data_IF_203332371807
#
_entry.id   IF_203332371807
#
_cell.length_a   1.000
_cell.length_b   1.000
_cell.length_c   1.000
_cell.angle_alpha   90.00
_cell.angle_beta   90.00
_cell.angle_gamma   90.00
#
_symmetry.space_group_name_H-M   'P 1'
#
loop_
_entity.id
_entity.type
_entity.pdbx_description
1 polymer ?
#
# COMPACT_ATOMS: atom_id res chain seq x y z
N UNK A 1 -15.08 9.05 -22.91
CA UNK A 1 -15.12 7.93 -21.57
C UNK A 1 -14.99 6.56 -22.63
N UNK A 2 -13.70 5.83 -22.36
CA UNK A 2 -13.78 4.64 -23.35
C UNK A 2 -14.90 4.32 -22.65
N UNK A 3 -15.99 3.71 -23.26
CA UNK A 3 -17.09 2.95 -23.13
C UNK A 3 -16.80 1.10 -22.88
N UNK A 4 -15.55 0.88 -22.03
CA UNK A 4 -15.34 -0.58 -21.69
C UNK A 4 -16.61 -1.06 -21.35
N UNK A 5 -16.90 -1.93 -21.99
CA UNK A 5 -18.10 -3.09 -21.71
C UNK A 5 -17.68 -3.18 -20.13
N UNK A 6 -18.55 -3.15 -19.12
CA UNK A 6 -18.42 -3.34 -17.95
C UNK A 6 -17.98 -5.13 -17.56
N UNK A 7 -18.47 -5.85 -18.42
CA UNK A 7 -17.98 -7.31 -18.55
C UNK A 7 -16.72 -7.74 -19.01
N UNK A 8 -16.04 -6.94 -19.79
CA UNK A 8 -14.32 -7.00 -19.85
C UNK A 8 -13.87 -6.84 -18.59
N UNK A 9 -14.24 -5.66 -17.55
CA UNK A 9 -13.42 -5.49 -16.65
C UNK A 9 -13.82 -6.32 -15.65
N UNK A 10 -15.04 -6.94 -15.57
CA UNK A 10 -15.10 -8.50 -14.27
C UNK A 10 -14.25 -8.99 -14.74
N UNK A 11 -14.55 -9.87 -16.54
CA UNK A 11 -13.19 -11.06 -16.52
C UNK A 11 -12.05 -10.76 -16.48
N UNK A 12 -11.02 -9.25 -16.13
CA UNK A 12 -10.31 -9.07 -15.76
C UNK A 12 -9.88 -9.18 -14.98
N UNK A 13 -10.93 -8.54 -13.78
CA UNK A 13 -10.63 -8.67 -12.38
C UNK A 13 -10.54 -10.46 -11.59
N UNK A 14 -11.43 -11.31 -12.56
CA UNK A 14 -11.88 -12.58 -12.24
C UNK A 14 -10.42 -13.25 -12.86
N UNK A 15 -9.43 -13.16 -13.50
CA UNK A 15 -8.34 -13.68 -13.98
C UNK A 15 -7.49 -13.40 -13.46
N UNK A 16 -7.66 -12.11 -12.76
CA UNK A 16 -6.36 -11.72 -11.92
C UNK A 16 -6.78 -12.17 -10.62
N UNK A 17 -7.98 -12.49 -9.77
CA UNK A 17 -8.45 -12.98 -8.80
C UNK A 17 -7.70 -14.78 -8.77
N UNK A 18 -8.15 -15.24 -9.93
CA UNK A 18 -7.72 -16.68 -10.25
C UNK A 18 -6.51 -17.15 -10.32
N UNK A 19 -5.15 -16.00 -11.49
CA UNK A 19 -4.23 -15.49 -11.13
C UNK A 19 -3.31 -15.92 -9.67
N UNK A 20 -3.62 -14.70 -8.82
CA UNK A 20 -3.23 -14.90 -7.46
C UNK A 20 -3.71 -15.07 -6.39
N UNK A 21 -4.62 -16.31 -6.82
CA UNK A 21 -5.59 -17.40 -5.90
C UNK A 21 -4.59 -19.10 -6.27
N UNK A 22 -4.47 -19.07 -7.38
CA UNK A 22 -3.20 -20.13 -7.97
C UNK A 22 -1.60 -19.88 -7.83
N UNK A 23 -1.40 -18.77 -7.55
CA UNK A 23 -0.01 -18.38 -7.31
C UNK A 23 0.11 -18.47 -6.04
N UNK A 24 -0.35 -18.16 -5.17
CA UNK A 24 -0.36 -18.43 -3.27
C UNK A 24 -1.13 -19.72 -2.89
N UNK A 25 -1.77 -20.71 -4.06
CA UNK A 25 -1.95 -22.05 -3.72
C UNK A 25 -0.64 -23.11 -3.91
N UNK A 26 0.21 -22.67 -5.15
CA UNK A 26 1.56 -23.32 -5.70
C UNK A 26 2.58 -22.73 -4.38
N UNK A 27 3.00 -21.88 -4.15
CA UNK A 27 3.97 -21.81 -2.99
C UNK A 27 3.18 -22.07 -1.44
N UNK A 28 1.93 -22.14 -0.80
CA UNK A 28 1.23 -22.81 -0.09
C UNK A 28 1.86 -24.36 -0.05
N UNK A 29 1.38 -25.17 -1.38
CA UNK A 29 1.82 -26.43 -1.53
C UNK A 29 2.89 -26.97 -1.34
N UNK A 30 4.13 -25.71 -2.60
CA UNK A 30 5.54 -25.92 -2.16
C UNK A 30 5.55 -26.09 -0.75
N UNK A 31 5.28 -25.12 0.53
CA UNK A 31 5.67 -25.09 1.48
C UNK A 31 5.20 -26.14 2.25
N UNK A 32 4.16 -26.42 2.72
CA UNK A 32 3.42 -27.50 3.28
C UNK A 32 3.34 -29.13 3.12
N UNK A 33 4.22 -29.41 1.56
CA UNK A 33 4.38 -30.86 1.12
C UNK A 33 5.61 -31.11 1.45
N UNK A 34 6.01 -32.58 1.68
CA UNK A 34 6.94 -32.78 2.58
C UNK A 34 7.83 -33.09 1.09
N UNK A 35 8.07 -32.51 0.59
CA UNK A 35 9.01 -32.32 -1.06
C UNK A 35 10.50 -32.26 -1.15
N UNK A 36 11.42 -32.84 -1.93
CA UNK A 36 12.56 -32.37 -1.74
C UNK A 36 13.08 -30.90 -1.65
N UNK A 37 14.08 -30.13 -1.12
CA UNK A 37 14.68 -29.32 -1.17
C UNK A 37 14.96 -28.99 -3.24
N UNK A 38 15.16 -29.90 -3.88
CA UNK A 38 15.26 -29.63 -5.35
C UNK A 38 14.00 -29.52 -5.85
N UNK A 39 13.37 -30.43 -5.50
CA UNK A 39 11.14 -30.51 -6.15
C UNK A 39 10.47 -28.96 -5.32
N UNK A 40 10.62 -28.72 -4.58
CA UNK A 40 10.03 -27.26 -4.00
C UNK A 40 10.93 -26.00 -4.79
N UNK A 41 12.11 -25.77 -4.85
CA UNK A 41 12.94 -25.33 -5.97
C UNK A 41 12.33 -25.06 -7.51
N UNK A 42 12.28 -26.30 -8.37
CA UNK A 42 11.44 -26.46 -9.56
C UNK A 42 9.94 -26.05 -9.41
N UNK A 43 8.87 -26.43 -8.58
CA UNK A 43 7.87 -25.74 -8.45
C UNK A 43 7.73 -24.45 -8.39
N UNK A 44 8.63 -23.65 -7.19
CA UNK A 44 8.59 -22.43 -7.01
C UNK A 44 9.43 -21.86 -8.83
N UNK A 45 10.34 -22.43 -9.51
CA UNK A 45 10.71 -21.64 -10.63
C UNK A 45 9.32 -21.80 -11.44
N UNK A 46 9.10 -22.84 -11.61
CA UNK A 46 7.43 -22.52 -12.81
C UNK A 46 6.57 -21.82 -12.40
N UNK A 47 6.59 -20.84 -11.07
CA UNK A 47 5.74 -20.12 -11.24
C UNK A 47 5.87 -18.44 -11.95
N UNK A 48 7.39 -18.61 -12.47
CA UNK A 48 7.69 -17.59 -13.32
C UNK A 48 8.28 -16.10 -12.25
N UNK A 49 7.96 -16.58 -11.12
CA UNK A 49 8.53 -14.93 -10.31
C UNK A 49 10.00 -15.07 -9.87
N UNK A 50 10.80 -14.00 -9.71
CA UNK A 50 11.81 -13.49 -9.22
C UNK A 50 12.34 -14.35 -7.58
N UNK A 51 12.86 -14.75 -7.39
CA UNK A 51 13.44 -15.17 -5.88
C UNK A 51 12.87 -14.11 -4.89
N UNK A 52 13.01 -13.10 -4.84
CA UNK A 52 12.60 -12.01 -3.61
C UNK A 52 11.45 -12.00 -4.01
N UNK A 53 10.62 -11.76 -5.15
CA UNK A 53 8.97 -12.13 -5.08
C UNK A 53 8.57 -12.86 -4.35
N UNK A 54 8.83 -14.67 -5.19
CA UNK A 54 8.53 -15.99 -4.24
C UNK A 54 8.74 -15.68 -2.61
N UNK A 55 10.15 -14.88 -2.26
CA UNK A 55 10.24 -14.88 -0.62
C UNK A 55 9.11 -13.73 -0.02
N UNK A 56 9.12 -12.71 -0.37
CA UNK A 56 8.21 -11.93 0.12
C UNK A 56 6.74 -12.97 0.25
N UNK A 57 6.08 -13.68 -0.65
CA UNK A 57 4.81 -14.53 -0.56
C UNK A 57 4.79 -15.73 0.54
N UNK A 58 6.13 -16.09 0.49
CA UNK A 58 6.74 -16.99 1.65
C UNK A 58 6.64 -16.28 3.26
N UNK A 59 6.94 -15.19 3.51
CA UNK A 59 7.06 -14.54 4.34
C UNK A 59 5.78 -14.09 4.80
N UNK A 60 4.88 -13.72 3.60
CA UNK A 60 3.27 -13.81 3.86
C UNK A 60 2.45 -14.44 4.63
N UNK A 61 2.76 -16.03 4.14
CA UNK A 61 2.14 -17.29 3.90
C UNK A 61 2.61 -18.20 5.09
N UNK A 62 4.12 -18.02 5.21
CA UNK A 62 4.93 -18.48 6.83
C UNK A 62 5.78 -17.19 7.73
N UNK A 63 5.21 -16.53 8.37
CA UNK A 63 5.87 -15.37 8.92
C UNK A 63 6.88 -16.25 9.63
N UNK A 64 6.63 -16.94 10.61
CA UNK A 64 7.66 -17.88 11.59
C UNK A 64 8.87 -18.57 11.59
N UNK A 65 8.44 -18.63 9.81
CA UNK A 65 10.35 -19.16 9.10
C UNK A 65 10.98 -18.48 9.01
N UNK A 66 10.73 -16.81 8.78
CA UNK A 66 12.15 -16.06 8.13
C UNK A 66 12.04 -15.25 9.96
N UNK A 67 12.82 -15.57 10.99
CA UNK A 67 12.73 -14.81 12.11
C UNK A 67 13.91 -13.66 12.10
N UNK A 68 14.68 -13.71 11.10
CA UNK A 68 15.79 -12.45 11.16
C UNK A 68 14.92 -11.51 9.66
N UNK A 69 14.53 -11.57 9.39
CA UNK A 69 14.51 -10.64 8.20
C UNK A 69 12.59 -10.26 7.87
N UNK A 70 12.08 -10.37 6.78
CA UNK A 70 11.10 -9.80 6.45
C UNK A 70 9.72 -10.55 7.53
N UNK A 71 9.43 -11.51 8.45
CA UNK A 71 9.05 -11.81 8.88
C UNK A 71 9.21 -11.68 10.43
N UNK A 72 10.22 -11.04 11.00
CA UNK A 72 10.59 -10.40 12.02
C UNK A 72 9.96 -8.91 12.04
N UNK A 73 10.56 -8.10 10.67
CA UNK A 73 9.61 -6.96 10.64
C UNK A 73 8.34 -6.89 10.51
N UNK A 74 7.63 -7.53 9.78
CA UNK A 74 6.41 -7.85 9.84
C UNK A 74 5.79 -8.02 11.17
N UNK A 75 6.29 -9.02 12.11
CA UNK A 75 5.61 -9.01 13.54
C UNK A 75 6.08 -7.99 14.66
N UNK A 76 7.32 -7.52 14.26
CA UNK A 76 7.16 -6.33 15.05
C UNK A 76 6.20 -4.90 14.75
N UNK A 77 6.07 -4.77 13.25
CA UNK A 77 5.08 -4.12 12.97
C UNK A 77 3.70 -4.09 13.27
N UNK A 78 3.34 -5.42 13.50
CA UNK A 78 1.68 -6.22 13.73
C UNK A 78 1.97 -5.31 15.66
N UNK A 79 2.76 -5.96 16.13
CA UNK A 79 3.02 -5.46 17.70
C UNK A 79 2.70 -4.16 17.75
N UNK A 80 3.63 -3.29 17.48
CA UNK A 80 3.31 -1.68 17.59
C UNK A 80 1.90 -1.15 17.00
N UNK A 81 1.54 -2.06 15.85
CA UNK A 81 0.19 -1.67 15.82
C UNK A 81 -0.68 -1.95 17.16
N UNK A 82 -0.53 -3.21 17.65
CA UNK A 82 -1.83 -3.62 18.50
C UNK A 82 -1.03 -2.64 19.88
N UNK A 83 0.35 -2.67 19.80
CA UNK A 83 0.40 -1.81 21.37
C UNK A 83 0.15 -0.47 21.46
N UNK A 84 -0.37 0.14 20.55
CA UNK A 84 -0.43 1.79 20.48
C UNK A 84 -2.27 1.88 21.31
N UNK A 85 -2.58 0.86 21.27
CA UNK A 85 -4.34 0.96 22.11
C UNK A 85 -4.88 2.25 21.59
N UNK A 86 -6.09 2.55 22.41
CA UNK A 86 -6.78 4.28 21.88
C UNK A 86 -6.16 5.30 21.54
N UNK A 87 -5.06 5.42 22.31
CA UNK A 87 -4.81 6.80 22.37
C UNK A 87 -2.97 7.15 21.85
N UNK A 88 -2.66 5.89 22.03
CA UNK A 88 -1.49 5.79 21.47
C UNK A 88 -0.38 5.87 22.94
N UNK A 89 0.95 5.29 22.70
CA UNK A 89 1.96 5.62 23.94
C UNK A 89 2.29 7.09 24.04
N UNK A 90 2.07 8.07 22.92
CA UNK A 90 2.78 9.15 22.71
C UNK A 90 3.76 9.45 22.02
N UNK A 91 4.14 10.72 21.27
CA UNK A 91 5.38 11.08 20.29
C UNK A 91 6.29 10.71 21.00
N UNK A 92 7.11 10.31 20.06
CA UNK A 92 8.85 9.43 20.40
C UNK A 92 8.53 8.85 21.36
N UNK A 93 7.19 7.62 22.02
CA UNK A 93 7.75 6.63 22.99
C UNK A 93 7.07 5.53 23.01
N UNK A 94 7.42 5.39 21.14
CA UNK A 94 6.97 4.35 20.41
C UNK A 94 8.22 3.29 20.84
N UNK A 95 7.85 2.15 21.50
CA UNK A 95 8.90 1.27 22.21
C UNK A 95 9.21 0.53 20.95
N UNK A 96 8.75 0.52 19.62
CA UNK A 96 9.80 -0.87 18.41
C UNK A 96 10.69 -0.19 17.56
N UNK A 97 10.25 1.44 17.54
CA UNK A 97 10.89 2.24 17.18
C UNK A 97 12.36 2.89 17.94
N UNK A 98 11.92 2.90 18.92
CA UNK A 98 13.09 3.49 20.17
C UNK A 98 13.59 2.53 20.21
N UNK A 99 13.69 1.68 21.19
CA UNK A 99 14.59 0.33 21.39
C UNK A 99 15.22 -0.47 20.05
N UNK A 100 14.87 -0.16 18.76
CA UNK A 100 15.64 -0.64 17.61
C UNK A 100 14.82 -2.23 17.18
N UNK A 101 13.77 -2.57 17.40
CA UNK A 101 12.84 -3.68 17.09
C UNK A 101 12.59 -3.71 15.87
N UNK A 102 12.30 -2.19 15.36
CA UNK A 102 12.04 -2.34 14.33
C UNK A 102 13.49 -1.43 13.97
N UNK A 103 13.85 -1.96 12.71
CA UNK A 103 15.05 -0.91 12.10
C UNK A 103 14.77 0.35 11.44
N UNK A 104 15.18 1.16 11.73
CA UNK A 104 15.10 2.42 11.26
C UNK A 104 14.90 3.07 10.14
N UNK A 105 15.81 2.29 9.06
CA UNK A 105 16.05 2.31 7.32
C UNK A 105 14.61 1.62 7.28
N UNK A 106 13.30 0.51 8.20
CA UNK A 106 12.27 -0.12 7.21
C UNK A 106 11.21 0.57 8.41
N UNK A 107 11.13 1.33 9.25
CA UNK A 107 10.42 1.81 10.13
C UNK A 107 9.75 3.37 9.62
N UNK A 108 10.56 3.90 8.77
CA UNK A 108 10.61 5.12 8.21
C UNK A 108 9.78 5.54 6.79
N UNK A 109 10.53 4.28 6.02
CA UNK A 109 10.06 4.07 4.83
C UNK A 109 8.51 3.02 4.42
N UNK A 110 8.95 1.92 5.18
CA UNK A 110 8.02 0.48 4.55
C UNK A 110 6.86 0.78 5.94
N UNK A 111 7.34 0.59 6.95
CA UNK A 111 6.51 0.60 8.28
C UNK A 111 5.64 1.97 9.01
N UNK A 112 6.12 2.84 8.39
CA UNK A 112 5.55 4.82 9.13
C UNK A 112 4.48 4.47 9.78
N UNK A 113 3.49 3.43 9.03
CA UNK A 113 1.77 3.44 9.92
C UNK A 113 1.97 2.76 10.81
N UNK A 114 2.73 1.88 11.02
CA UNK A 114 3.09 1.44 12.25
C UNK A 114 3.52 2.05 13.28
N UNK A 115 4.44 2.52 13.26
CA UNK A 115 5.24 3.69 14.27
C UNK A 115 4.20 4.59 14.61
N UNK A 116 3.46 4.98 13.20
CA UNK A 116 2.22 6.22 13.65
C UNK A 116 1.53 5.66 14.59
N UNK A 117 0.37 4.54 14.17
CA UNK A 117 -0.29 3.55 15.30
C UNK A 117 0.44 3.44 16.43
N UNK A 118 1.47 3.43 16.80
CA UNK A 118 2.11 3.04 18.44
C UNK A 118 1.95 4.20 18.52
N UNK A 119 2.79 5.47 18.35
CA UNK A 119 2.97 6.82 18.68
C UNK A 119 1.08 7.23 18.64
N UNK A 120 0.44 7.14 18.56
CA UNK A 120 -0.82 7.95 18.49
C UNK A 120 -2.36 7.57 18.23
N UNK A 121 -1.89 6.11 18.40
CA UNK A 121 -3.03 4.71 18.63
C UNK A 121 -3.93 4.84 17.59
N UNK A 122 -5.03 4.40 18.10
CA UNK A 122 -6.30 3.77 16.85
C UNK A 122 -6.78 5.55 16.38
N UNK A 123 -6.66 6.10 17.59
CA UNK A 123 -7.69 7.63 16.77
C UNK A 123 -6.68 8.69 15.87
N UNK A 124 -5.39 8.41 16.34
CA UNK A 124 -3.99 8.91 15.13
C UNK A 124 -4.22 8.13 13.59
N UNK A 125 -4.72 6.69 13.80
CA UNK A 125 -4.78 5.50 13.13
C UNK A 125 -6.03 6.28 11.95
N UNK A 126 -6.77 6.26 12.78
CA UNK A 126 -8.22 7.00 11.73
C UNK A 126 -8.30 8.41 11.39
N UNK A 127 -7.45 9.20 12.17
CA UNK A 127 -7.85 10.74 11.71
C UNK A 127 -6.47 10.63 10.24
N UNK A 128 -5.59 9.74 10.15
CA UNK A 128 -4.61 10.00 8.95
C UNK A 128 -5.80 9.35 7.49
N UNK A 129 -6.04 8.08 8.06
CA UNK A 129 -7.13 7.22 7.45
C UNK A 129 -8.28 8.24 6.68
N UNK A 130 -9.02 9.27 7.75
CA UNK A 130 -9.76 10.40 7.01
C UNK A 130 -9.59 11.43 6.23
N UNK A 131 -8.16 11.65 6.73
CA UNK A 131 -7.12 12.84 5.85
C UNK A 131 -7.29 12.39 4.66
N UNK A 132 -6.79 10.66 4.59
CA UNK A 132 -6.89 10.18 3.06
C UNK A 132 -7.78 10.39 1.88
N UNK A 133 -8.91 9.96 2.69
CA UNK A 133 -10.41 9.75 1.92
C UNK A 133 -10.16 11.28 1.77
N UNK A 134 -10.80 11.91 2.28
CA UNK A 134 -10.60 13.37 2.13
C UNK A 134 -9.83 14.09 0.82
N UNK A 135 -8.48 13.28 0.77
CA UNK A 135 -7.82 13.92 -0.11
C UNK A 135 -8.05 13.33 -1.68
N UNK A 136 -8.67 11.71 -1.16
CA UNK A 136 -8.92 10.60 -2.69
C UNK A 136 -10.10 11.78 -3.03
N UNK A 137 -11.59 11.87 -2.12
CA UNK A 137 -12.65 12.69 -2.42
C UNK A 137 -12.35 13.82 -2.63
N UNK A 138 -11.46 14.66 -2.85
CA UNK A 138 -11.18 16.58 -3.53
C UNK A 138 -10.55 16.12 -4.66
N UNK A 139 -9.56 15.33 -4.66
CA UNK A 139 -8.90 14.97 -5.93
C UNK A 139 -9.92 14.25 -7.42
N UNK A 140 -11.02 13.35 -6.74
CA UNK A 140 -12.25 12.76 -7.57
C UNK A 140 -13.00 14.28 -7.79
N UNK A 141 -13.23 14.40 -6.68
CA UNK A 141 -14.27 16.13 -7.23
C UNK A 141 -13.60 17.00 -8.46
N UNK A 142 -12.39 17.14 -8.19
CA UNK A 142 -11.52 18.03 -9.23
C UNK A 142 -12.06 17.39 -10.35
N UNK A 143 -11.24 15.89 -10.67
CA UNK A 143 -11.65 15.33 -12.64
C UNK A 143 -12.93 15.26 -12.34
N UNK A 144 -13.98 15.03 -11.91
CA UNK A 144 -15.43 15.25 -12.05
C UNK A 144 -15.83 16.23 -12.61
N UNK A 145 -15.75 17.35 -12.02
CA UNK A 145 -15.61 18.89 -12.22
C UNK A 145 -14.96 19.50 -13.57
N UNK A 146 -14.17 18.57 -14.06
CA UNK A 146 -13.07 18.57 -15.28
C UNK A 146 -13.68 18.44 -16.53
N UNK A 147 -13.92 19.59 -17.52
CA UNK A 147 -14.27 19.12 -18.89
C UNK A 147 -13.39 18.62 -19.86
N UNK A 148 -12.07 18.76 -19.51
CA UNK A 148 -11.14 18.55 -20.07
C UNK A 148 -11.07 16.66 -19.84
N UNK A 149 -10.86 16.06 -21.10
CA UNK A 149 -10.74 14.43 -21.14
C UNK A 149 -9.42 14.11 -19.93
N UNK A 150 -7.88 14.95 -20.52
CA UNK A 150 -6.99 14.59 -19.73
C UNK A 150 -6.83 14.96 -18.95
N UNK A 151 -7.67 16.23 -18.12
CA UNK A 151 -7.72 16.75 -17.11
C UNK A 151 -8.30 16.00 -15.68
N UNK A 152 -9.30 14.75 -16.56
CA UNK A 152 -10.19 14.18 -15.83
C UNK A 152 -9.41 13.04 -15.30
N UNK A 153 -8.56 12.72 -16.61
CA UNK A 153 -8.17 11.14 -16.54
C UNK A 153 -6.81 11.45 -15.81
N UNK A 154 -5.91 12.70 -15.66
CA UNK A 154 -5.19 12.48 -14.85
C UNK A 154 -5.97 13.09 -13.08
N UNK A 155 -6.48 13.54 -13.12
CA UNK A 155 -6.98 13.31 -11.73
C UNK A 155 -7.63 12.06 -11.02
N UNK A 156 -8.50 11.26 -11.62
CA UNK A 156 -8.69 9.98 -11.25
C UNK A 156 -7.38 9.00 -11.51
N UNK A 157 -6.45 9.42 -12.24
CA UNK A 157 -5.55 8.16 -11.97
C UNK A 157 -4.53 8.54 -10.70
N UNK A 158 -4.36 9.85 -10.37
CA UNK A 158 -4.10 10.47 -9.22
C UNK A 158 -4.18 9.60 -8.07
N UNK A 159 -5.62 9.91 -7.91
CA UNK A 159 -6.50 9.18 -7.34
C UNK A 159 -5.91 8.38 -6.68
N UNK A 160 -6.24 7.19 -7.93
CA UNK A 160 -6.17 5.49 -8.23
C UNK A 160 -4.65 5.64 -7.26
N UNK A 161 -3.23 6.30 -7.85
CA UNK A 161 -2.02 5.94 -7.54
C UNK A 161 -1.83 6.46 -5.62
N UNK A 162 -2.88 7.24 -5.38
CA UNK A 162 -2.66 7.84 -3.52
C UNK A 162 -3.16 6.50 -3.08
N UNK A 163 -4.37 6.18 -3.62
CA UNK A 163 -5.55 5.14 -2.81
C UNK A 163 -4.52 3.74 -2.89
N UNK A 164 -3.68 3.00 -3.93
CA UNK A 164 -3.13 1.98 -3.63
C UNK A 164 -2.02 2.39 -3.22
N UNK A 165 -1.09 3.10 -2.74
CA UNK A 165 0.16 3.37 -2.48
C UNK A 165 -0.49 3.29 -0.61
N UNK A 166 -1.17 4.13 -0.32
CA UNK A 166 -1.95 4.04 1.15
C UNK A 166 -2.68 2.91 1.28
N UNK A 167 -3.20 2.51 0.74
CA UNK A 167 -3.82 1.24 0.88
C UNK A 167 -2.91 -0.39 0.83
N UNK A 168 -2.15 -0.13 0.00
CA UNK A 168 -1.31 -1.34 0.21
C UNK A 168 -0.02 -1.02 1.27
N UNK A 169 -0.01 -0.02 1.80
CA UNK A 169 1.12 0.06 3.08
C UNK A 169 -0.04 -0.32 4.27
N UNK A 170 -1.12 0.28 4.36
CA UNK A 170 -1.78 -0.15 5.73
C UNK A 170 -1.62 -1.03 5.87
N UNK A 171 -2.80 -2.03 4.61
CA UNK A 171 -2.64 -3.79 4.50
C UNK A 171 -1.49 -4.30 4.78
N UNK A 172 0.14 -4.16 4.74
CA UNK A 172 1.14 -4.89 4.88
C UNK A 172 1.17 -4.48 6.48
N UNK A 173 1.22 -3.39 6.73
CA UNK A 173 1.71 -3.04 8.32
C UNK A 173 1.07 -3.97 8.98
N UNK A 174 -0.41 -4.39 8.78
CA UNK A 174 -1.23 -5.06 9.63
C UNK A 174 -1.50 -6.40 9.46
N UNK A 175 -0.49 -6.82 8.18
CA UNK A 175 -0.11 -8.18 8.25
C UNK A 175 -1.26 -8.60 7.00
N UNK A 176 -2.28 -7.93 6.19
CA UNK A 176 -3.28 -8.20 5.16
C UNK A 176 -2.31 -8.35 3.87
N UNK A 177 -1.47 -7.67 3.93
CA UNK A 177 -0.85 -8.36 2.63
C UNK A 177 0.66 -8.42 2.52
N UNK A 178 1.36 -8.96 1.73
CA UNK A 178 2.57 -9.21 1.72
C UNK A 178 3.44 -7.64 1.62
N UNK A 179 4.73 -7.89 2.20
CA UNK A 179 5.67 -6.46 1.90
C UNK A 179 5.78 -6.23 1.05
N UNK A 180 5.77 -5.41 0.36
CA UNK A 180 5.51 -4.96 -1.13
C UNK A 180 6.81 -3.54 -0.85
N UNK A 181 7.15 -3.05 0.16
CA UNK A 181 8.11 -1.96 0.30
C UNK A 181 7.46 -0.16 -0.32
N UNK A 182 6.11 -0.44 -0.50
CA UNK A 182 5.58 0.79 -1.06
C UNK A 182 5.36 1.89 -0.17
N UNK A 183 5.95 3.14 -0.61
CA UNK A 183 5.79 4.30 0.34
C UNK A 183 4.31 4.67 1.19
N UNK A 184 4.39 5.04 2.36
CA UNK A 184 2.66 6.01 2.45
C UNK A 184 3.18 7.10 2.21
N UNK A 185 2.51 7.46 0.75
CA UNK A 185 2.23 8.90 0.20
C UNK A 185 2.02 10.13 1.74
N UNK A 186 2.62 11.18 1.17
CA UNK A 186 2.95 12.54 2.40
C UNK A 186 3.77 12.05 3.77
N UNK A 187 4.16 10.69 4.39
CA UNK A 187 4.39 10.71 5.58
C UNK A 187 5.58 9.73 5.43
N UNK A 188 5.96 8.87 4.80
CA UNK A 188 7.03 8.16 4.33
C UNK A 188 8.47 8.73 3.91
N UNK A 189 9.50 8.62 4.99
CA UNK A 189 10.27 9.06 4.00
C UNK A 189 10.95 8.71 2.84
N UNK A 190 10.45 9.65 1.38
CA UNK A 190 10.65 9.38 0.25
C UNK A 190 11.14 10.31 -0.14
N UNK A 191 12.18 10.90 -0.43
CA UNK A 191 12.60 12.43 -0.93
C UNK A 191 12.19 12.28 -2.48
N UNK A 192 12.42 11.91 -3.15
CA UNK A 192 11.88 11.68 -4.61
C UNK A 192 10.49 11.50 -5.00
N UNK A 193 9.52 10.49 -4.25
CA UNK A 193 8.41 9.94 -3.88
C UNK A 193 7.46 11.33 -3.65
N UNK A 194 7.94 11.93 -2.17
CA UNK A 194 7.43 12.92 -1.86
C UNK A 194 7.52 14.70 -2.77
N UNK A 195 8.86 14.88 -3.32
CA UNK A 195 8.55 16.13 -4.37
C UNK A 195 7.46 15.42 -5.85
N UNK A 196 7.29 13.96 -6.67
CA UNK A 196 6.90 13.83 -7.20
C UNK A 196 5.27 13.91 -7.29
N UNK A 197 5.16 13.53 -5.81
CA UNK A 197 3.10 13.51 -5.54
C UNK A 197 3.16 15.31 -5.40
N UNK A 198 3.94 16.25 -4.78
CA UNK A 198 3.89 17.45 -4.35
C UNK A 198 3.42 17.96 -6.26
N UNK A 199 4.35 17.77 -7.23
CA UNK A 199 4.26 18.07 -8.07
C UNK A 199 3.21 17.92 -8.58
N UNK A 200 2.95 16.66 -9.02
CA UNK A 200 1.45 15.95 -9.21
C UNK A 200 0.20 16.39 -8.79
N UNK A 201 0.10 17.07 -7.75
CA UNK A 201 -0.72 17.77 -6.61
C UNK A 201 -0.80 18.93 -7.22
N UNK A 202 0.02 19.71 -7.47
CA UNK A 202 0.09 21.18 -8.53
C UNK A 202 -0.45 21.22 -9.51
N UNK A 203 0.00 20.01 -10.73
CA UNK A 203 -0.79 19.92 -11.75
C UNK A 203 -2.18 19.80 -11.35
N UNK A 204 -2.53 18.87 -10.41
CA UNK A 204 -4.24 18.88 -9.84
C UNK A 204 -4.83 20.02 -9.75
N UNK A 205 -4.12 20.96 -8.99
CA UNK A 205 -4.43 22.02 -8.63
C UNK A 205 -4.83 23.12 -9.91
N UNK A 206 -3.79 23.01 -10.85
CA UNK A 206 -4.38 23.43 -12.20
C UNK A 206 -4.97 23.55 -12.94
N UNK A 207 -4.86 21.68 -13.51
CA UNK A 207 -6.32 21.66 -13.65
C UNK A 207 -7.88 21.80 -13.27
N UNK A 208 -7.97 21.97 -11.56
CA UNK A 208 -9.14 22.68 -11.17
C UNK A 208 -9.41 24.11 -10.95
N UNK A 209 -8.30 24.74 -11.41
CA UNK A 209 -8.38 26.59 -11.48
C UNK A 209 -9.00 26.46 -13.06
N UNK A 210 -8.25 25.92 -14.24
CA UNK A 210 -8.20 26.29 -15.54
C UNK A 210 -9.15 25.21 -16.39
N UNK A 211 -9.21 24.38 -16.03
CA UNK A 211 -9.99 22.99 -16.22
C UNK A 211 -11.77 23.25 -16.15
N UNK A 212 -12.10 24.35 -15.54
CA UNK A 212 -13.55 24.43 -15.29
C UNK A 212 -13.79 25.08 -16.57
N UNK A 213 -15.38 25.38 -16.77
CA UNK A 213 -15.80 26.26 -17.73
C UNK A 213 -15.88 27.47 -16.81
N UNK A 214 -15.43 29.07 -17.74
CA UNK A 214 -15.69 30.44 -16.94
C UNK A 214 -17.29 30.29 -17.04
N UNK A 215 -17.75 30.78 -15.17
CA UNK A 215 -19.38 30.95 -14.95
C UNK A 215 -20.00 31.88 -15.68
N UNK A 216 -20.69 31.29 -16.75
CA UNK A 216 -21.25 32.65 -17.89
C UNK A 216 -22.85 32.52 -17.21
N UNK A 217 -22.52 32.84 -16.20
CA UNK A 217 -24.02 33.42 -15.17
C UNK A 217 -23.59 34.73 -14.99
N UNK A 218 -23.98 35.48 -15.59
CA UNK A 218 -24.30 37.08 -15.82
C UNK A 218 -25.58 36.98 -16.17
#
# INVERSE_FOLDING_TARGET
AANIAPKLVWSFLLIGILLAGSLLGTIYVAEKGNYTPEKKEQILKATGLRPHQVRRLQVFLFPDKDLHGGGYNRRQSEIAVGSGGRWGKGYLKGEQYMLGYLPPSVSSNDFIFSVLAEEAGFAGSVTVLTLFLGLLWASLRVACKCQDDMGRLFGVGLATLVFCHAFINIAMTIGMMPITGLPLPFISYGRTFMVTLLLAFGLLQSVSIYGREPDTRF
#
